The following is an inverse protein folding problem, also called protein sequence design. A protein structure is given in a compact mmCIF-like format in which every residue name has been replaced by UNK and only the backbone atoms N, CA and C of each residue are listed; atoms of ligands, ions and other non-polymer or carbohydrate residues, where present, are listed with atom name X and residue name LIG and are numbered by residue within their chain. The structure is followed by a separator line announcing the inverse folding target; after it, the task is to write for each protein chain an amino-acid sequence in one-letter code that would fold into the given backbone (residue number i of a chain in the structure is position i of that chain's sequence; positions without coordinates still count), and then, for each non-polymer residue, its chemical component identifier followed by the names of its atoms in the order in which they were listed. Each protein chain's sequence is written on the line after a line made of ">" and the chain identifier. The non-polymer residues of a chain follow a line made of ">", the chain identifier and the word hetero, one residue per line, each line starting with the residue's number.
data_IF_146753025900
#
_entry.id   IF_146753025900
#
_cell.length_a   1.000
_cell.length_b   1.000
_cell.length_c   1.000
_cell.angle_alpha   90.00
_cell.angle_beta   90.00
_cell.angle_gamma   90.00
#
_symmetry.space_group_name_H-M   'P 1'
#
loop_
_entity.id
_entity.type
_entity.pdbx_description
1 polymer ?
#
# COMPACT_ATOMS: atom_id res chain seq x y z
N UNK A 1 -43.82 -4.35 -55.96
CA UNK A 1 -44.28 -3.33 -55.47
C UNK A 1 -44.30 -3.88 -54.04
N UNK A 2 -42.64 -3.85 -53.57
CA UNK A 2 -42.10 -4.21 -51.84
C UNK A 2 -41.27 -3.19 -51.74
N UNK A 3 -41.31 -2.25 -50.98
CA UNK A 3 -40.84 -1.94 -49.90
C UNK A 3 -39.31 -2.03 -49.87
N UNK A 4 -38.98 -0.48 -49.64
CA UNK A 4 -37.62 -0.35 -48.77
C UNK A 4 -37.93 -0.82 -47.17
N UNK A 5 -36.84 -1.31 -46.75
CA UNK A 5 -36.74 -1.14 -45.25
C UNK A 5 -35.18 -0.47 -44.60
N UNK A 6 -35.52 0.40 -43.98
CA UNK A 6 -34.53 1.26 -43.64
C UNK A 6 -33.83 0.04 -42.49
N UNK A 7 -32.45 0.46 -42.12
CA UNK A 7 -32.02 -0.33 -41.27
C UNK A 7 -31.73 0.90 -40.32
N UNK A 8 -32.24 0.97 -39.27
CA UNK A 8 -31.38 2.10 -37.88
C UNK A 8 -30.53 1.26 -37.54
N UNK A 9 -29.30 2.05 -37.84
CA UNK A 9 -27.99 1.83 -36.81
C UNK A 9 -27.90 2.25 -35.25
N UNK A 10 -28.27 0.98 -34.14
CA UNK A 10 -28.32 1.72 -33.19
C UNK A 10 -26.83 1.34 -33.04
N UNK A 11 -26.02 2.38 -33.22
CA UNK A 11 -24.76 3.13 -32.35
C UNK A 11 -24.97 2.28 -30.81
N UNK A 12 -24.64 1.22 -30.48
CA UNK A 12 -24.64 0.69 -28.68
C UNK A 12 -23.36 1.95 -28.17
N UNK A 13 -22.88 2.91 -28.15
CA UNK A 13 -21.93 3.41 -27.19
C UNK A 13 -21.72 2.27 -25.82
N UNK A 14 -20.47 2.07 -26.88
CA UNK A 14 -19.32 0.94 -26.13
C UNK A 14 -19.12 1.85 -24.74
N UNK A 15 -19.62 1.73 -23.85
CA UNK A 15 -19.28 2.36 -22.40
C UNK A 15 -18.14 2.00 -22.21
N UNK A 16 -16.87 2.97 -22.70
CA UNK A 16 -15.53 2.46 -22.44
C UNK A 16 -15.50 2.92 -20.70
N UNK A 17 -14.98 1.43 -20.46
CA UNK A 17 -15.07 1.21 -18.99
C UNK A 17 -13.15 2.41 -18.61
N UNK A 18 -13.51 3.70 -18.11
CA UNK A 18 -12.90 4.07 -17.83
C UNK A 18 -11.96 4.12 -16.68
N UNK A 19 -11.01 3.15 -16.80
CA UNK A 19 -9.89 3.48 -15.42
C UNK A 19 -10.33 4.18 -14.46
N UNK A 20 -10.89 3.89 -13.39
CA UNK A 20 -11.16 4.97 -12.27
C UNK A 20 -9.96 5.20 -11.48
N UNK A 21 -9.43 5.67 -11.53
CA UNK A 21 -8.49 6.58 -10.65
C UNK A 21 -6.96 5.92 -10.31
N UNK A 22 -6.30 5.27 -11.00
CA UNK A 22 -4.93 4.87 -10.80
C UNK A 22 -4.33 5.65 -10.05
N UNK A 23 -3.99 5.86 -8.62
CA UNK A 23 -3.39 6.48 -7.39
C UNK A 23 -2.08 7.07 -8.55
N UNK A 24 -2.01 8.52 -8.62
CA UNK A 24 -0.36 9.01 -9.38
C UNK A 24 0.54 9.16 -8.11
N UNK A 25 1.51 8.56 -8.06
CA UNK A 25 2.41 9.04 -7.13
C UNK A 25 3.09 10.21 -7.20
N UNK A 26 2.44 11.48 -6.05
CA UNK A 26 3.11 12.57 -5.81
C UNK A 26 4.39 13.51 -5.59
N UNK A 27 4.63 12.48 -4.88
CA UNK A 27 6.23 12.91 -4.56
C UNK A 27 7.21 11.97 -5.87
N UNK A 28 8.19 12.69 -5.90
CA UNK A 28 9.52 12.47 -6.71
C UNK A 28 10.17 11.11 -6.20
N UNK A 29 10.41 10.20 -6.97
CA UNK A 29 11.29 8.75 -5.85
C UNK A 29 12.29 9.82 -6.10
N UNK A 30 13.15 9.21 -4.72
CA UNK A 30 14.32 9.60 -4.33
C UNK A 30 15.01 8.79 -3.15
N UNK A 31 16.21 8.26 -3.60
CA UNK A 31 17.18 7.32 -2.76
C UNK A 31 18.52 7.89 -2.83
N UNK A 32 18.39 7.55 -1.05
CA UNK A 32 19.88 8.13 -0.40
C UNK A 32 21.01 7.55 -1.65
N UNK A 33 22.34 8.32 -1.43
CA UNK A 33 23.44 8.18 -1.83
C UNK A 33 23.80 6.92 -1.17
N UNK A 34 25.24 5.99 -2.29
CA UNK A 34 26.06 4.93 -1.52
C UNK A 34 26.77 5.52 -0.30
N UNK A 35 26.97 4.93 0.61
CA UNK A 35 27.38 5.38 1.84
C UNK A 35 27.06 6.05 2.80
N UNK A 36 25.32 6.31 2.91
CA UNK A 36 24.50 6.62 3.65
C UNK A 36 23.71 5.10 4.02
N UNK A 37 24.15 4.93 5.32
CA UNK A 37 23.48 3.56 5.89
C UNK A 37 22.17 3.97 6.39
N UNK A 38 21.11 4.80 6.22
CA UNK A 38 19.91 5.39 6.71
C UNK A 38 18.56 3.82 5.93
N UNK A 39 17.55 3.29 6.63
CA UNK A 39 17.33 2.07 5.85
C UNK A 39 15.77 3.29 6.68
N UNK A 40 14.93 2.80 5.66
CA UNK A 40 13.06 2.94 5.71
C UNK A 40 12.34 2.12 5.01
N UNK A 41 11.96 0.55 6.10
CA UNK A 41 11.39 -0.06 5.83
C UNK A 41 9.65 0.49 5.77
N UNK A 42 9.03 0.02 4.57
CA UNK A 42 7.70 0.25 4.32
C UNK A 42 7.04 -1.25 4.03
N UNK A 43 6.08 -1.82 5.23
CA UNK A 43 5.24 -2.80 5.16
C UNK A 43 4.54 -2.72 3.84
N UNK A 44 4.14 -3.43 2.82
CA UNK A 44 2.68 -3.31 1.97
C UNK A 44 1.88 -4.59 2.16
N UNK A 45 1.72 -5.14 3.29
CA UNK A 45 0.81 -5.42 4.00
C UNK A 45 0.60 -5.57 5.70
N UNK A 46 -0.31 -5.38 6.21
CA UNK A 46 -0.82 -5.27 7.29
C UNK A 46 -2.61 -6.38 7.45
N UNK A 47 -2.66 -6.68 8.79
CA UNK A 47 -4.01 -7.52 8.76
C UNK A 47 -4.76 -6.72 9.81
N UNK A 48 -5.57 -6.08 10.29
CA UNK A 48 -6.16 -5.24 11.10
C UNK A 48 -7.47 -6.56 11.49
N UNK A 49 -6.64 -7.65 12.45
CA UNK A 49 -7.80 -8.66 12.51
C UNK A 49 -7.77 -9.01 14.60
N UNK A 50 -6.91 -8.06 14.73
CA UNK A 50 -7.55 -7.83 16.43
C UNK A 50 -6.17 -9.31 17.24
N UNK A 51 -5.27 -9.62 16.20
CA UNK A 51 -5.07 -11.19 16.93
C UNK A 51 -3.32 -10.35 17.34
N UNK A 52 -3.07 -9.00 17.46
CA UNK A 52 -1.47 -8.91 18.42
C UNK A 52 -0.59 -8.40 17.04
N UNK A 53 -0.84 -9.17 16.25
CA UNK A 53 0.33 -8.97 15.10
C UNK A 53 -0.18 -7.89 13.66
N UNK A 54 0.92 -7.31 13.25
CA UNK A 54 0.48 -6.78 12.04
C UNK A 54 -0.83 -6.12 12.01
N UNK A 55 -1.30 -5.45 12.89
CA UNK A 55 -3.10 -5.07 13.34
C UNK A 55 -2.77 -3.25 12.54
N UNK A 56 -1.49 -2.81 12.73
CA UNK A 56 -1.38 -1.76 12.50
C UNK A 56 -0.62 -1.40 10.97
N UNK A 57 -0.52 -0.56 10.34
CA UNK A 57 0.41 -0.14 9.40
C UNK A 57 1.14 1.15 9.61
N UNK A 58 2.39 0.93 9.82
CA UNK A 58 3.67 2.14 10.30
C UNK A 58 4.95 1.89 9.19
N UNK A 59 5.45 2.87 9.23
CA UNK A 59 7.06 2.91 8.82
C UNK A 59 8.20 2.60 10.10
N UNK A 60 9.04 1.74 9.61
CA UNK A 60 9.92 1.31 10.28
C UNK A 60 11.37 1.62 9.60
N UNK A 61 12.47 2.43 10.70
CA UNK A 61 13.75 2.72 9.83
C UNK A 61 14.88 3.15 11.24
N UNK A 62 16.08 3.26 10.48
CA UNK A 62 17.08 3.46 10.76
C UNK A 62 17.90 4.41 10.12
N UNK A 63 18.69 5.73 11.04
CA UNK A 63 19.65 6.82 10.49
C UNK A 63 18.39 7.67 9.94
N UNK A 64 17.63 7.86 10.11
CA UNK A 64 16.30 8.95 10.16
C UNK A 64 16.48 10.25 10.80
N UNK A 65 16.72 11.30 10.71
CA UNK A 65 16.53 12.73 11.53
C UNK A 65 15.31 13.45 11.37
N UNK A 66 14.33 13.09 10.14
CA UNK A 66 12.87 12.87 9.96
C UNK A 66 12.08 13.00 9.23
N UNK A 67 10.64 12.54 9.19
CA UNK A 67 9.51 12.20 8.42
C UNK A 67 8.74 12.72 7.91
N UNK A 68 7.67 12.53 7.06
CA UNK A 68 6.30 13.02 6.94
C UNK A 68 5.91 11.92 5.58
N UNK A 69 4.54 11.39 6.33
CA UNK A 69 4.41 10.20 5.34
C UNK A 69 2.71 10.13 5.89
N UNK A 70 1.96 9.67 5.06
CA UNK A 70 0.82 10.18 3.99
C UNK A 70 -0.31 8.68 3.85
N UNK A 71 -1.53 8.12 4.12
CA UNK A 71 -1.85 7.48 3.78
C UNK A 71 -3.32 7.83 3.00
N UNK A 72 -3.66 6.96 1.84
CA UNK A 72 -4.84 7.52 1.57
C UNK A 72 -5.73 6.19 0.95
N UNK A 73 -6.85 6.37 0.61
CA UNK A 73 -7.61 4.94 0.20
C UNK A 73 -7.76 4.92 -1.17
N UNK A 74 -8.42 4.33 -1.43
CA UNK A 74 -8.61 3.46 -2.95
C UNK A 74 -9.28 4.75 -4.11
N UNK A 75 -9.82 6.00 -3.06
CA UNK A 75 -10.06 6.74 -3.99
C UNK A 75 -9.12 8.31 -3.66
N UNK A 76 -7.96 7.83 -3.63
CA UNK A 76 -7.12 8.89 -3.55
C UNK A 76 -7.57 9.79 -2.24
N UNK A 77 -8.00 9.76 -1.41
CA UNK A 77 -8.51 10.38 -0.37
C UNK A 77 -7.63 10.55 0.57
N UNK A 78 -7.35 11.54 1.76
CA UNK A 78 -6.10 11.22 2.84
C UNK A 78 -7.11 11.28 3.62
N UNK A 79 -6.47 9.63 4.38
CA UNK A 79 -7.11 9.24 5.42
C UNK A 79 -6.35 9.50 6.69
N UNK A 80 -5.10 9.52 6.17
CA UNK A 80 -4.12 9.89 7.80
C UNK A 80 -2.61 10.60 7.55
N UNK A 81 -1.82 10.89 8.00
CA UNK A 81 -1.04 11.47 8.00
C UNK A 81 -0.03 11.71 9.46
N UNK A 82 0.86 11.39 9.23
CA UNK A 82 1.69 11.50 10.74
C UNK A 82 3.55 12.44 10.30
N UNK A 83 3.97 12.74 11.25
CA UNK A 83 5.45 13.55 11.23
C UNK A 83 6.34 12.64 12.00
N UNK A 84 6.18 11.30 12.55
CA UNK A 84 6.99 10.44 13.17
C UNK A 84 6.75 9.07 12.45
N UNK A 85 7.91 7.95 12.94
CA UNK A 85 7.88 6.82 12.78
C UNK A 85 7.39 6.04 13.88
N UNK A 86 6.71 6.46 14.99
CA UNK A 86 6.07 5.94 16.34
C UNK A 86 4.81 6.32 15.84
N UNK A 87 4.26 6.78 15.13
CA UNK A 87 2.53 6.99 14.61
C UNK A 87 2.54 5.80 13.96
N UNK A 88 0.73 5.48 13.90
CA UNK A 88 0.67 4.10 13.32
C UNK A 88 -0.71 4.59 12.26
N UNK A 89 -1.37 4.04 11.35
CA UNK A 89 -2.76 3.88 10.83
C UNK A 89 -3.46 2.60 10.94
N UNK A 90 -4.93 2.48 11.40
CA UNK A 90 -5.35 1.81 11.46
C UNK A 90 -6.78 2.19 11.25
N UNK A 91 -7.27 1.39 10.20
CA UNK A 91 -8.74 1.35 10.09
C UNK A 91 -9.63 1.81 10.98
N UNK A 92 -10.59 3.21 11.13
CA UNK A 92 -11.08 3.87 12.56
C UNK A 92 -12.77 2.64 12.25
N UNK A 93 -13.27 1.93 11.56
CA UNK A 93 -14.31 1.49 11.52
C UNK A 93 -14.35 -0.13 10.87
N UNK A 94 -15.23 -0.98 11.53
CA UNK A 94 -15.15 -2.18 11.10
C UNK A 94 -14.50 -2.85 9.50
N UNK A 95 -13.06 -3.27 9.78
CA UNK A 95 -12.93 -3.60 8.28
C UNK A 95 -13.27 -4.45 7.35
N UNK A 96 -13.84 -4.31 5.90
CA UNK A 96 -14.49 -5.60 5.48
C UNK A 96 -13.71 -6.64 5.35
N UNK A 97 -14.23 -7.46 5.33
CA UNK A 97 -13.92 -8.91 5.27
C UNK A 97 -13.20 -9.24 4.12
N UNK A 98 -12.17 -9.54 3.60
CA UNK A 98 -11.22 -9.51 2.34
C UNK A 98 -10.38 -8.68 2.54
N UNK A 99 -9.61 -7.88 1.23
CA UNK A 99 -8.59 -7.43 1.27
C UNK A 99 -8.92 -6.09 0.24
N UNK A 100 -7.98 -5.07 1.05
CA UNK A 100 -8.03 -3.19 0.58
C UNK A 100 -6.95 -2.80 0.19
N UNK A 101 -6.85 -2.01 -1.19
CA UNK A 101 -5.58 -1.30 -1.50
C UNK A 101 -5.75 0.26 -1.01
N UNK A 102 -4.33 0.64 -0.17
CA UNK A 102 -4.30 1.76 0.10
C UNK A 102 -3.32 2.33 -0.81
N UNK A 103 -2.82 3.41 -0.98
CA UNK A 103 -1.84 3.89 -1.08
C UNK A 103 -1.26 4.65 0.09
N UNK A 104 0.42 5.00 -0.22
CA UNK A 104 1.05 5.45 0.49
C UNK A 104 2.08 6.74 -0.25
N UNK A 105 2.50 7.76 0.88
CA UNK A 105 4.05 8.88 0.09
C UNK A 105 4.34 9.14 1.59
N UNK A 106 5.51 9.10 1.50
CA UNK A 106 6.72 9.39 2.54
C UNK A 106 7.82 10.15 1.32
N UNK A 107 8.21 11.11 2.59
CA UNK A 107 9.33 11.73 2.40
C UNK A 107 10.14 12.28 3.74
N UNK A 108 11.84 11.95 3.58
CA UNK A 108 12.31 11.68 4.62
C UNK A 108 13.55 12.24 4.46
N UNK A 109 14.15 12.72 5.44
CA UNK A 109 15.88 13.05 5.53
C UNK A 109 16.50 12.18 6.63
N UNK A 110 17.72 12.02 6.11
CA UNK A 110 18.55 11.12 6.76
C UNK A 110 19.19 11.70 7.51
N UNK A 111 20.37 11.43 8.87
CA UNK A 111 20.68 11.76 9.47
C UNK A 111 22.45 12.54 9.20
N UNK A 112 22.47 11.99 7.84
CA UNK A 112 23.38 12.86 6.61
C UNK A 112 23.15 14.07 6.03
N UNK A 113 21.59 14.25 6.00
CA UNK A 113 21.08 14.91 5.61
C UNK A 113 20.65 15.05 3.91
N UNK A 114 20.51 13.37 3.46
CA UNK A 114 20.17 13.27 2.53
C UNK A 114 18.50 13.21 2.33
N UNK A 115 17.99 13.52 1.15
CA UNK A 115 16.23 12.94 1.15
C UNK A 115 16.12 11.64 0.70
N UNK A 116 15.12 11.52 0.76
CA UNK A 116 14.57 10.07 0.58
C UNK A 116 13.22 10.00 0.88
N UNK A 117 12.59 9.78 -0.64
CA UNK A 117 11.17 9.84 -1.04
C UNK A 117 10.66 8.58 -2.31
N UNK A 118 8.99 8.59 -1.57
CA UNK A 118 8.73 6.84 -1.93
C UNK A 118 7.03 7.38 -1.96
N UNK A 119 6.57 6.64 -2.77
CA UNK A 119 5.17 6.11 -2.95
C UNK A 119 4.75 4.70 -2.93
N UNK A 120 3.81 4.38 -2.82
CA UNK A 120 2.82 2.96 -3.30
C UNK A 120 2.07 1.84 -2.76
N UNK A 121 1.60 0.98 -3.35
CA UNK A 121 0.44 0.08 -2.99
C UNK A 121 0.58 -0.16 -1.65
N UNK A 122 -0.09 -0.73 -0.56
CA UNK A 122 -0.45 -1.76 0.43
C UNK A 122 -1.23 -2.13 0.75
N UNK A 123 -1.90 -3.58 1.21
CA UNK A 123 -2.98 -3.84 1.11
C UNK A 123 -3.20 -3.95 2.96
N UNK A 124 -4.02 -3.93 3.50
CA UNK A 124 -5.16 -4.00 4.49
C UNK A 124 -6.33 -5.21 3.94
N UNK A 125 -5.78 -6.62 5.08
CA UNK A 125 -6.38 -7.76 4.47
C UNK A 125 -6.89 -8.39 6.00
N UNK A 126 -8.11 -9.19 5.95
CA UNK A 126 -8.49 -9.59 6.88
C UNK A 126 -8.33 -11.49 6.25
N UNK A 127 -8.56 -11.94 5.17
CA UNK A 127 -8.27 -12.91 4.48
C UNK A 127 -7.73 -13.03 3.06
N UNK A 128 -7.28 -13.51 2.30
CA UNK A 128 -6.43 -13.77 1.26
C UNK A 128 -7.90 -14.29 0.10
N UNK A 129 -7.26 -13.74 -0.75
CA UNK A 129 -8.28 -14.02 -1.88
C UNK A 129 -7.52 -15.37 -2.84
N UNK A 130 -8.32 -16.20 -2.87
CA UNK A 130 -7.94 -17.33 -3.82
C UNK A 130 -6.93 -17.09 -5.00
N UNK A 131 -6.72 -16.20 -5.62
CA UNK A 131 -5.85 -16.13 -6.97
C UNK A 131 -4.78 -14.72 -6.50
N UNK A 132 -4.53 -14.70 -5.14
CA UNK A 132 -3.87 -13.67 -4.64
C UNK A 132 -2.41 -14.62 -4.24
N UNK A 133 -1.67 -13.50 -4.71
CA UNK A 133 -0.06 -14.27 -5.01
C UNK A 133 0.57 -13.64 -3.31
N UNK A 134 0.83 -14.52 -2.13
CA UNK A 134 1.61 -14.18 -1.12
C UNK A 134 3.11 -13.32 -1.16
N UNK A 135 3.35 -14.03 -2.36
CA UNK A 135 5.10 -14.30 -2.63
C UNK A 135 6.09 -12.89 -2.11
N UNK A 136 5.43 -11.89 -2.86
CA UNK A 136 6.15 -10.19 -2.71
C UNK A 136 5.44 -9.59 -1.69
N UNK A 137 4.39 -10.35 -0.62
CA UNK A 137 3.98 -9.40 0.38
C UNK A 137 5.16 -9.24 1.99
N UNK A 138 5.50 -8.61 2.29
CA UNK A 138 6.19 -7.33 3.36
C UNK A 138 5.26 -7.45 4.91
N UNK A 139 5.30 -7.81 5.76
CA UNK A 139 4.87 -7.47 7.30
C UNK A 139 5.54 -6.72 7.91
N UNK A 140 5.14 -5.49 8.88
CA UNK A 140 5.63 -5.20 9.68
C UNK A 140 6.76 -5.85 10.92
N UNK A 141 6.72 -7.09 11.24
CA UNK A 141 7.02 -8.03 12.02
C UNK A 141 7.70 -9.07 11.30
N UNK A 142 8.35 -8.47 9.68
CA UNK A 142 9.85 -8.96 8.84
C UNK A 142 10.78 -8.22 9.27
N UNK A 143 10.37 -6.47 9.44
CA UNK A 143 11.28 -5.40 9.60
C UNK A 143 12.49 -6.14 10.77
N UNK A 144 13.65 -6.12 9.74
CA UNK A 144 14.84 -6.84 11.28
C UNK A 144 16.04 -5.80 10.88
N UNK A 145 16.52 -4.98 11.47
CA UNK A 145 18.01 -4.78 11.38
C UNK A 145 19.33 -5.12 11.09
N UNK A 146 19.49 -6.92 11.66
CA UNK A 146 20.49 -7.36 11.82
C UNK A 146 20.24 -8.43 10.40
N UNK A 147 19.19 -8.60 9.74
CA UNK A 147 19.01 -9.56 8.89
C UNK A 147 19.76 -8.81 7.41
N UNK A 148 20.00 -9.39 6.22
CA UNK A 148 20.03 -9.20 4.87
C UNK A 148 19.06 -8.19 4.59
N UNK A 149 19.21 -6.90 3.89
CA UNK A 149 17.94 -6.00 2.97
C UNK A 149 17.28 -5.47 4.19
N UNK A 150 17.69 -6.11 5.16
CA UNK A 150 16.36 -5.19 6.73
C UNK A 150 15.64 -6.16 7.04
N UNK A 151 14.88 -7.27 6.22
CA UNK A 151 13.95 -8.18 6.22
C UNK A 151 14.24 -9.37 6.69
N UNK A 152 13.37 -10.10 7.49
CA UNK A 152 13.10 -11.71 8.05
C UNK A 152 12.41 -12.41 7.00
N UNK A 153 12.98 -13.73 6.03
CA UNK A 153 12.17 -14.24 5.70
C UNK A 153 10.65 -14.60 5.64
N UNK A 154 10.37 -14.84 7.15
CA UNK A 154 8.98 -15.33 7.02
C UNK A 154 8.25 -13.91 8.10
N UNK A 155 7.55 -13.90 7.67
CA UNK A 155 5.88 -13.61 9.08
C UNK A 155 5.43 -14.01 9.92
N UNK A 156 5.29 -14.23 11.03
CA UNK A 156 4.52 -14.91 12.04
C UNK A 156 2.58 -14.65 11.49
N UNK A 157 2.75 -13.92 10.39
CA UNK A 157 1.08 -13.80 9.96
C UNK A 157 0.94 -15.12 9.63
N UNK A 158 -0.74 -15.02 10.17
CA UNK A 158 -1.66 -16.12 9.72
C UNK A 158 -2.39 -16.14 8.18
N UNK A 159 -1.93 -16.61 7.26
CA UNK A 159 -2.89 -16.53 6.32
C UNK A 159 -3.91 -17.21 6.72
N UNK A 160 -5.15 -16.68 6.33
CA UNK A 160 -7.03 -17.33 6.31
C UNK A 160 -7.10 -16.64 4.48
N UNK A 161 -7.45 -17.84 3.97
CA UNK A 161 -8.59 -17.83 3.35
C UNK A 161 -9.55 -17.75 3.36
N UNK A 162 -10.41 -16.28 1.99
CA UNK A 162 -11.21 -15.69 2.53
C UNK A 162 -13.12 -17.35 2.33
N UNK A 163 -13.90 -17.21 3.36
CA UNK A 163 -14.87 -17.88 3.07
C UNK A 163 -15.60 -17.25 1.56
N UNK A 164 -16.00 -18.04 0.88
CA UNK A 164 -17.21 -17.85 -0.19
C UNK A 164 -19.07 -17.65 0.85
#
# INVERSE_FOLDING_TARGET
>A
MKKYMLAAAVLVAIGSCGKKNKFTCTVATMDKPAGDSAVLFVPNAFSPNEDGLNDRFYIQGLGVSSIAWSVYDQENKLVFSAGSMTEYWEPHTTFPQGMTTYHYTLEAVTELGNKISRCGDFYAYTCVPENFSMKDITFGDQYNPGAPEYISPASHEVFRKCSE
#
